data_IF_396363404837
#
_entry.id   IF_396363404837
#
_cell.length_a   1.000
_cell.length_b   1.000
_cell.length_c   1.000
_cell.angle_alpha   90.00
_cell.angle_beta   90.00
_cell.angle_gamma   90.00
#
_symmetry.space_group_name_H-M   'P 1'
#
loop_
_entity.id
_entity.type
_entity.pdbx_description
1 polymer ?
#
# COMPACT_ATOMS: atom_id res chain seq x y z
N UNK A 1 47.99 -32.15 15.27
CA UNK A 1 47.15 -33.62 15.47
C UNK A 1 46.29 -33.56 16.45
N UNK A 2 45.25 -33.92 16.15
CA UNK A 2 43.87 -33.88 17.02
C UNK A 2 43.62 -33.64 18.36
N UNK A 3 42.08 -33.58 19.09
CA UNK A 3 40.80 -33.41 18.38
C UNK A 3 39.73 -32.35 18.69
N UNK A 4 39.04 -32.18 17.53
CA UNK A 4 37.60 -32.26 18.00
C UNK A 4 37.07 -31.80 19.36
N UNK A 5 35.90 -30.62 19.19
CA UNK A 5 35.11 -29.80 19.98
C UNK A 5 34.11 -29.63 19.26
N UNK A 6 33.07 -31.00 18.83
CA UNK A 6 32.02 -31.22 18.48
C UNK A 6 31.01 -30.17 18.93
N UNK A 7 30.37 -29.15 18.88
CA UNK A 7 29.53 -27.96 19.16
C UNK A 7 28.38 -28.66 18.69
N UNK A 8 27.39 -29.31 19.48
CA UNK A 8 25.95 -30.27 19.44
C UNK A 8 25.13 -29.21 19.60
N UNK A 9 24.75 -28.93 17.84
CA UNK A 9 24.08 -28.03 17.56
C UNK A 9 22.66 -28.55 18.29
N UNK A 10 21.83 -28.40 19.55
CA UNK A 10 20.79 -28.93 20.24
C UNK A 10 19.52 -27.93 18.83
N UNK A 11 18.30 -29.20 18.57
CA UNK A 11 17.46 -28.74 17.88
C UNK A 11 16.34 -27.55 18.25
N UNK A 12 16.45 -27.04 19.55
CA UNK A 12 15.85 -26.44 20.41
C UNK A 12 16.65 -24.72 20.42
N UNK A 13 17.30 -24.30 19.59
CA UNK A 13 17.24 -22.70 19.37
C UNK A 13 16.40 -21.94 18.80
N UNK A 14 15.52 -21.15 19.85
CA UNK A 14 14.53 -20.28 19.17
C UNK A 14 14.69 -19.25 18.59
N UNK A 15 15.73 -18.43 18.29
CA UNK A 15 16.34 -17.84 17.28
C UNK A 15 16.21 -18.13 15.78
N UNK A 16 16.19 -19.12 15.75
CA UNK A 16 15.93 -20.23 14.36
C UNK A 16 14.48 -21.03 14.19
N UNK A 17 13.95 -20.16 14.64
CA UNK A 17 11.64 -20.25 14.52
C UNK A 17 11.43 -19.44 13.36
N UNK A 18 12.45 -18.89 12.49
CA UNK A 18 12.08 -17.64 11.17
C UNK A 18 12.57 -19.17 9.91
N UNK A 19 13.51 -20.01 10.46
CA UNK A 19 13.17 -20.99 9.20
C UNK A 19 12.46 -21.63 8.86
N UNK A 20 11.04 -21.11 7.85
CA UNK A 20 9.85 -22.04 6.94
C UNK A 20 9.52 -22.81 8.27
N UNK A 21 8.54 -23.13 9.02
CA UNK A 21 7.52 -24.14 9.21
C UNK A 21 7.15 -24.75 7.56
N UNK A 22 7.87 -25.84 7.24
CA UNK A 22 8.16 -26.97 6.39
C UNK A 22 6.60 -27.31 6.34
N UNK A 23 5.69 -27.03 5.37
CA UNK A 23 4.38 -27.32 5.19
C UNK A 23 3.67 -26.64 4.65
N UNK A 24 3.57 -25.29 4.45
CA UNK A 24 2.00 -24.79 4.33
C UNK A 24 2.83 -23.49 3.02
N UNK A 25 2.74 -23.82 2.13
CA UNK A 25 2.80 -23.08 1.00
C UNK A 25 1.17 -22.15 1.03
N UNK A 26 1.50 -20.71 0.98
CA UNK A 26 0.14 -19.99 1.64
C UNK A 26 -0.73 -20.30 0.88
N UNK A 27 -2.10 -20.17 0.86
CA UNK A 27 -3.43 -20.04 0.97
C UNK A 27 -3.25 -18.62 -0.37
N UNK A 28 -3.87 -19.21 -1.56
CA UNK A 28 -3.26 -18.21 -2.83
C UNK A 28 -4.62 -18.24 -3.71
N UNK A 29 -5.10 -17.50 -4.30
CA UNK A 29 -6.41 -16.61 -4.87
C UNK A 29 -5.74 -16.54 -6.43
N UNK A 30 -5.19 -17.11 -6.86
CA UNK A 30 -4.53 -16.91 -8.15
C UNK A 30 -5.72 -17.30 -9.07
N UNK A 31 -6.10 -18.32 -9.02
CA UNK A 31 -7.25 -19.12 -9.83
C UNK A 31 -8.45 -18.67 -9.95
N UNK A 32 -9.23 -18.07 -8.87
CA UNK A 32 -10.32 -17.24 -8.53
C UNK A 32 -10.07 -16.01 -8.96
N UNK A 33 -8.93 -15.30 -8.95
CA UNK A 33 -8.94 -14.24 -10.45
C UNK A 33 -8.68 -14.73 -11.70
N UNK A 34 -7.86 -15.70 -12.29
CA UNK A 34 -8.19 -15.93 -13.32
C UNK A 34 -9.50 -16.87 -13.59
N UNK A 35 -10.11 -17.37 -12.76
CA UNK A 35 -11.57 -17.58 -13.22
C UNK A 35 -12.53 -16.38 -13.55
N UNK A 36 -12.46 -15.45 -12.64
CA UNK A 36 -13.34 -14.08 -12.97
C UNK A 36 -12.64 -13.43 -13.67
N UNK A 37 -11.56 -13.53 -14.62
CA UNK A 37 -11.14 -12.72 -15.69
C UNK A 37 -11.67 -13.69 -17.04
N UNK A 38 -12.33 -14.94 -16.92
CA UNK A 38 -12.28 -15.60 -17.56
C UNK A 38 -14.03 -15.11 -18.20
N UNK A 39 -14.79 -14.45 -17.11
CA UNK A 39 -15.96 -13.80 -17.45
C UNK A 39 -16.26 -12.33 -17.61
N UNK A 40 -14.65 -11.64 -17.74
CA UNK A 40 -14.75 -10.26 -17.81
C UNK A 40 -13.70 -10.06 -19.01
N UNK A 41 -14.50 -8.75 -19.57
CA UNK A 41 -13.66 -7.36 -20.79
C UNK A 41 -12.34 -7.59 -20.85
N UNK A 42 -11.87 -7.68 -19.26
CA UNK A 42 -10.01 -7.63 -19.13
C UNK A 42 -9.52 -9.04 -19.30
N UNK A 43 -8.24 -8.86 -19.62
CA UNK A 43 -7.27 -9.91 -19.93
C UNK A 43 -6.62 -10.25 -18.83
N UNK A 44 -6.24 -9.01 -17.92
CA UNK A 44 -5.41 -9.21 -16.56
C UNK A 44 -5.96 -7.88 -15.75
N UNK A 45 -5.12 -8.03 -14.58
CA UNK A 45 -4.77 -7.65 -13.64
C UNK A 45 -3.08 -7.46 -13.19
N UNK A 46 -2.67 -5.96 -12.71
CA UNK A 46 -1.74 -5.75 -11.90
C UNK A 46 -2.23 -5.28 -10.65
N UNK A 47 -1.71 -5.89 -9.51
CA UNK A 47 -2.34 -6.24 -8.16
C UNK A 47 -0.76 -6.04 -7.34
N UNK A 48 0.05 -4.45 -6.67
CA UNK A 48 0.99 -4.27 -6.40
C UNK A 48 0.84 -4.41 -4.57
N UNK A 49 1.71 -5.07 -4.09
CA UNK A 49 1.80 -4.68 -2.11
C UNK A 49 1.32 -3.70 -1.52
N UNK A 50 1.06 -2.34 -2.47
CA UNK A 50 0.49 -1.30 -1.86
C UNK A 50 -0.90 -1.20 -1.38
N UNK A 51 -1.17 -0.12 -0.53
CA UNK A 51 -2.14 0.46 0.19
C UNK A 51 -2.79 1.98 -0.73
N UNK A 52 -3.85 2.44 -0.27
CA UNK A 52 -4.36 3.72 -1.27
C UNK A 52 -3.77 5.02 -0.54
N UNK A 53 -2.64 4.52 0.22
CA UNK A 53 -1.68 5.84 0.31
C UNK A 53 -0.36 5.55 0.06
N UNK A 54 0.49 4.25 -1.09
CA UNK A 54 1.44 3.91 -1.10
C UNK A 54 2.04 3.35 0.29
N UNK A 55 1.95 2.74 1.11
CA UNK A 55 2.79 2.56 2.49
C UNK A 55 3.22 1.27 1.82
N UNK A 56 4.69 0.75 2.65
CA UNK A 56 5.17 -0.12 2.57
C UNK A 56 4.76 -0.99 3.18
N UNK A 57 4.11 -0.92 4.31
CA UNK A 57 3.27 -1.99 4.93
C UNK A 57 1.52 -1.71 5.07
N UNK A 58 0.93 -2.05 4.16
CA UNK A 58 -0.58 -1.91 4.34
C UNK A 58 -0.94 -2.93 5.12
N UNK A 59 -2.35 -2.18 5.65
CA UNK A 59 -3.11 -2.93 6.70
C UNK A 59 -3.38 -4.30 6.36
N UNK A 60 -4.02 -5.03 7.41
CA UNK A 60 -4.27 -6.66 7.17
C UNK A 60 -5.18 -6.95 5.86
N UNK A 61 -6.27 -5.74 5.72
CA UNK A 61 -7.60 -5.36 5.12
C UNK A 61 -7.21 -5.14 3.83
N UNK A 62 -6.03 -4.67 3.29
CA UNK A 62 -5.44 -3.93 2.27
C UNK A 62 -4.44 -4.54 1.18
N UNK A 63 -3.91 -6.07 1.78
CA UNK A 63 -2.78 -6.59 1.76
C UNK A 63 -3.26 -7.30 -0.02
N UNK A 64 -3.76 -6.85 -0.93
CA UNK A 64 -4.26 -7.27 -2.04
C UNK A 64 -3.38 -8.68 -2.44
N UNK A 65 -2.07 -8.24 -2.77
CA UNK A 65 -0.86 -8.81 -3.14
C UNK A 65 -1.01 -10.16 -2.21
N UNK A 66 -0.91 -9.90 -1.15
CA UNK A 66 -0.63 -11.47 -0.18
C UNK A 66 -2.11 -12.02 -0.42
N UNK A 67 -3.19 -11.56 -0.25
CA UNK A 67 -4.13 -12.36 -0.81
C UNK A 67 -4.33 -12.82 -2.20
N UNK A 68 -3.70 -12.34 -3.33
CA UNK A 68 -3.90 -12.79 -4.71
C UNK A 68 -2.67 -13.83 -4.68
N UNK A 69 -1.60 -14.25 -3.78
CA UNK A 69 -0.45 -14.52 -4.37
C UNK A 69 -0.05 -15.34 -2.91
N UNK A 70 -0.22 -15.39 -1.85
CA UNK A 70 0.24 -15.95 -1.04
C UNK A 70 1.25 -14.96 -0.05
N UNK A 71 2.17 -14.05 -0.82
CA UNK A 71 3.66 -13.40 -0.77
C UNK A 71 3.34 -12.38 0.26
N UNK A 72 4.12 -12.92 1.46
CA UNK A 72 4.29 -11.76 2.19
C UNK A 72 5.15 -10.81 2.75
N UNK A 73 6.29 -10.68 2.00
CA UNK A 73 6.94 -9.52 1.59
C UNK A 73 6.49 -8.36 1.35
N UNK A 74 7.11 -6.96 2.06
CA UNK A 74 6.48 -5.59 1.69
C UNK A 74 6.64 -4.96 0.73
N UNK A 75 7.50 -5.36 -0.35
CA UNK A 75 7.67 -5.11 -1.87
C UNK A 75 7.23 -5.92 -3.15
N UNK A 76 6.45 -5.93 -3.96
CA UNK A 76 6.10 -6.92 -5.18
C UNK A 76 4.59 -5.86 -5.33
N UNK A 77 5.10 -6.71 -6.85
CA UNK A 77 3.54 -6.75 -7.83
C UNK A 77 3.33 -7.60 -8.77
N UNK A 78 2.26 -8.29 -8.64
CA UNK A 78 1.56 -9.82 -9.65
C UNK A 78 0.93 -8.96 -10.68
N UNK A 79 0.83 -9.42 -11.79
CA UNK A 79 0.18 -9.47 -13.36
C UNK A 79 -0.35 -10.94 -13.10
N UNK A 80 -1.95 -10.66 -13.31
CA UNK A 80 -2.65 -11.89 -13.38
C UNK A 80 -3.04 -11.66 -14.55
N UNK A 81 -3.08 -12.61 -15.60
CA UNK A 81 -3.52 -12.72 -16.74
C UNK A 81 -4.35 -14.14 -16.63
N UNK A 82 -5.71 -14.37 -17.75
CA UNK A 82 -6.41 -15.51 -18.14
C UNK A 82 -5.56 -16.89 -17.64
N UNK A 83 -4.25 -16.89 -18.44
CA UNK A 83 -3.86 -18.26 -18.91
C UNK A 83 -2.30 -18.31 -17.90
N UNK A 84 -1.89 -17.32 -17.45
CA UNK A 84 -0.58 -16.77 -17.25
C UNK A 84 -0.70 -15.75 -15.66
N UNK A 85 0.35 -16.36 -14.82
CA UNK A 85 0.41 -15.62 -13.55
C UNK A 85 2.07 -14.92 -13.06
N UNK A 86 2.43 -13.69 -12.96
CA UNK A 86 3.79 -13.67 -12.09
C UNK A 86 4.11 -12.62 -11.21
N UNK A 87 4.98 -12.53 -10.72
CA UNK A 87 5.04 -12.28 -9.53
C UNK A 87 6.58 -11.53 -9.73
N UNK A 88 6.76 -10.11 -9.48
CA UNK A 88 7.54 -9.15 -9.83
C UNK A 88 8.65 -8.93 -8.56
N UNK A 89 9.59 -9.21 -8.46
CA UNK A 89 9.83 -9.04 -6.76
C UNK A 89 11.35 -8.30 -7.13
N UNK A 90 12.26 -7.65 -5.98
CA UNK A 90 13.33 -6.99 -5.50
C UNK A 90 14.07 -7.96 -5.10
N UNK A 91 15.45 -8.15 -5.44
CA UNK A 91 16.05 -9.37 -5.14
C UNK A 91 16.69 -10.19 -3.41
N UNK A 92 16.07 -8.83 -2.95
CA UNK A 92 15.43 -9.66 -1.38
C UNK A 92 14.75 -10.19 -0.89
N UNK A 93 13.71 -10.79 -1.57
CA UNK A 93 12.59 -11.45 -1.20
C UNK A 93 12.68 -12.28 -2.63
N UNK A 94 13.77 -13.01 -3.43
CA UNK A 94 13.40 -14.16 -4.25
C UNK A 94 13.21 -15.38 -3.60
N UNK A 95 13.99 -15.16 -2.48
CA UNK A 95 13.71 -16.74 -1.75
C UNK A 95 12.72 -16.81 -0.90
N UNK A 96 11.85 -15.74 -0.13
CA UNK A 96 10.71 -15.85 0.56
C UNK A 96 9.72 -16.18 -0.59
N UNK A 97 9.73 -15.32 -1.90
CA UNK A 97 8.53 -15.57 -2.69
C UNK A 97 8.34 -16.91 -3.49
N UNK A 98 9.58 -17.60 -2.80
CA UNK A 98 9.38 -18.94 -3.40
C UNK A 98 9.07 -20.21 -2.70
N UNK A 99 9.09 -19.72 -1.34
CA UNK A 99 8.89 -20.35 -0.11
C UNK A 99 6.75 -19.93 0.15
N UNK A 100 6.92 -18.96 -0.12
CA UNK A 100 5.00 -18.71 0.26
C UNK A 100 4.18 -18.33 -0.38
N UNK A 101 4.54 -18.89 -2.27
CA UNK A 101 4.00 -18.66 -3.14
C UNK A 101 4.01 -20.12 -3.75
N UNK A 102 4.65 -21.26 -2.87
CA UNK A 102 4.56 -22.58 -3.48
C UNK A 102 3.12 -23.21 -3.40
N UNK A 103 2.72 -23.74 -4.79
CA UNK A 103 1.95 -24.00 -5.21
C UNK A 103 0.88 -23.49 -5.56
N UNK A 104 1.24 -21.92 -5.74
CA UNK A 104 0.31 -20.75 -6.21
C UNK A 104 0.38 -20.99 -8.10
N UNK A 105 -0.11 -20.95 -8.85
CA UNK A 105 0.05 -20.73 -10.69
C UNK A 105 0.69 -20.13 -11.29
N UNK A 106 1.72 -19.97 -10.39
CA UNK A 106 2.44 -18.08 -11.07
C UNK A 106 4.21 -17.93 -11.12
N UNK A 107 4.68 -17.69 -11.59
CA UNK A 107 6.41 -17.54 -12.06
C UNK A 107 6.98 -16.07 -11.22
N UNK A 108 8.14 -16.74 -10.61
CA UNK A 108 8.78 -15.52 -9.66
C UNK A 108 9.44 -14.43 -10.69
N UNK A 109 9.60 -13.38 -11.33
CA UNK A 109 10.38 -12.54 -11.86
C UNK A 109 10.68 -11.78 -11.25
N UNK A 110 12.26 -11.01 -12.15
CA UNK A 110 12.54 -10.09 -11.18
C UNK A 110 12.09 -8.60 -11.30
N UNK A 111 12.13 -7.58 -10.35
CA UNK A 111 10.95 -6.65 -9.97
C UNK A 111 11.88 -5.65 -10.99
N UNK A 112 12.28 -5.75 -12.30
CA UNK A 112 12.78 -4.96 -13.07
C UNK A 112 11.75 -4.61 -14.55
N UNK A 113 11.92 -3.29 -14.87
CA UNK A 113 11.14 -3.31 -15.73
C UNK A 113 11.41 -4.39 -17.32
N UNK A 114 12.50 -4.07 -17.33
CA UNK A 114 13.49 -5.46 -18.40
C UNK A 114 12.31 -6.55 -18.30
N UNK A 115 12.45 -7.26 -16.99
CA UNK A 115 11.19 -8.24 -16.59
C UNK A 115 10.64 -8.58 -16.94
N UNK A 116 9.52 -7.31 -16.54
CA UNK A 116 8.27 -7.01 -16.54
C UNK A 116 8.00 -7.14 -18.46
N UNK A 117 8.52 -6.19 -19.39
CA UNK A 117 8.52 -6.08 -20.41
C UNK A 117 8.82 -7.38 -21.12
N UNK A 118 9.75 -8.11 -20.73
CA UNK A 118 10.16 -9.40 -21.09
C UNK A 118 9.14 -10.57 -21.77
N UNK A 119 8.34 -10.62 -19.96
CA UNK A 119 7.14 -11.72 -19.77
C UNK A 119 6.13 -11.13 -20.06
N UNK A 120 5.37 -10.11 -20.39
CA UNK A 120 4.45 -9.60 -20.85
C UNK A 120 4.37 -9.38 -22.74
N UNK A 121 5.89 -9.42 -22.99
CA UNK A 121 6.35 -9.95 -24.36
C UNK A 121 5.41 -11.21 -24.77
N UNK A 122 5.81 -12.25 -23.80
CA UNK A 122 5.72 -13.54 -24.29
C UNK A 122 3.78 -14.29 -23.51
N UNK A 123 3.55 -13.70 -22.72
CA UNK A 123 2.46 -14.04 -21.93
C UNK A 123 1.42 -13.46 -22.34
N UNK A 124 1.21 -11.65 -22.74
CA UNK A 124 0.13 -11.07 -23.82
C UNK A 124 -0.55 -12.00 -24.70
N UNK A 125 -1.90 -11.56 -24.31
CA UNK A 125 -2.90 -12.18 -25.63
C UNK A 125 -3.22 -10.94 -26.45
N UNK A 126 -3.24 -11.38 -27.89
CA UNK A 126 -3.59 -9.67 -28.56
C UNK A 126 -4.26 -9.26 -28.08
N UNK A 127 -4.74 -7.95 -28.20
CA UNK A 127 -5.29 -6.60 -27.48
C UNK A 127 -5.78 -6.68 -26.47
N UNK A 128 -4.68 -7.54 -25.91
CA UNK A 128 -5.17 -7.49 -24.14
C UNK A 128 -5.68 -5.93 -23.48
N UNK A 129 -6.51 -6.41 -22.70
CA UNK A 129 -7.21 -5.27 -21.62
C UNK A 129 -6.56 -5.34 -20.46
N UNK A 130 -5.59 -4.60 -20.00
CA UNK A 130 -5.07 -4.89 -17.93
C UNK A 130 -5.87 -3.88 -17.43
N UNK A 131 -6.39 -4.43 -16.40
CA UNK A 131 -6.88 -3.37 -15.21
C UNK A 131 -5.83 -2.92 -14.38
N UNK A 132 -5.79 -1.94 -14.00
CA UNK A 132 -4.90 -1.57 -12.42
C UNK A 132 -5.82 -0.49 -11.88
N UNK A 133 -5.86 -0.47 -10.32
CA UNK A 133 -6.50 0.40 -9.54
C UNK A 133 -5.16 1.50 -9.37
N UNK A 134 -6.18 2.86 -9.86
CA UNK A 134 -5.04 4.26 -10.12
C UNK A 134 -4.65 4.28 -8.69
N UNK A 135 -6.02 3.92 -7.53
CA UNK A 135 -5.24 4.70 -5.79
C UNK A 135 -4.14 3.36 -5.47
N UNK A 136 -3.59 2.48 -5.92
CA UNK A 136 -2.66 1.58 -5.52
C UNK A 136 -1.20 1.86 -6.49
N UNK A 137 -0.92 3.12 -7.40
CA UNK A 137 -0.05 3.02 -8.08
C UNK A 137 0.19 4.52 -8.40
N UNK A 138 1.66 5.10 -8.29
CA UNK A 138 2.33 6.48 -7.76
C UNK A 138 2.07 6.92 -9.27
N UNK A 139 2.05 8.12 -9.90
CA UNK A 139 2.38 8.83 -11.16
C UNK A 139 3.35 8.31 -11.58
N UNK A 140 4.79 7.50 -11.36
CA UNK A 140 5.82 7.11 -11.89
C UNK A 140 5.44 5.79 -12.27
N UNK A 141 4.22 4.64 -11.07
CA UNK A 141 4.45 3.17 -11.56
C UNK A 141 3.43 3.54 -13.11
N UNK A 142 2.10 3.91 -13.02
CA UNK A 142 1.36 4.35 -13.99
C UNK A 142 1.84 4.78 -15.39
N UNK A 143 2.56 5.98 -15.23
CA UNK A 143 3.34 6.14 -16.72
C UNK A 143 4.29 4.80 -16.90
N UNK A 144 5.04 4.22 -16.00
CA UNK A 144 5.70 3.30 -16.84
C UNK A 144 4.84 2.01 -17.55
N UNK A 145 3.80 1.45 -16.37
CA UNK A 145 2.73 0.55 -17.29
C UNK A 145 2.04 1.40 -18.74
N UNK A 146 2.06 2.51 -18.68
CA UNK A 146 1.78 2.83 -19.90
C UNK A 146 1.83 3.16 -21.10
N UNK A 147 3.87 3.39 -20.92
CA UNK A 147 4.63 2.92 -21.65
C UNK A 147 5.05 1.56 -22.16
N UNK A 148 4.76 0.45 -20.92
CA UNK A 148 4.72 -0.71 -21.34
C UNK A 148 3.37 -1.20 -22.12
N UNK A 149 1.89 -0.17 -21.95
CA UNK A 149 0.99 -0.63 -22.81
C UNK A 149 1.12 -0.30 -24.31
N UNK A 150 1.73 1.27 -24.49
CA UNK A 150 2.34 1.56 -25.55
C UNK A 150 3.39 1.03 -26.74
N UNK A 151 4.12 0.23 -25.88
CA UNK A 151 5.47 -0.64 -26.92
C UNK A 151 4.38 -1.91 -27.19
N UNK A 152 3.81 -2.61 -26.07
CA UNK A 152 3.64 -3.98 -26.21
C UNK A 152 2.35 -4.03 -26.93
N UNK A 153 1.11 -2.95 -27.53
CA UNK A 153 -0.11 -2.91 -27.48
C UNK A 153 -1.31 -3.59 -27.15
N UNK A 154 -0.88 -3.44 -26.06
CA UNK A 154 -2.08 -3.75 -24.90
C UNK A 154 -2.95 -2.23 -24.31
N UNK A 155 -4.41 -2.26 -23.62
CA UNK A 155 -4.68 -1.09 -23.26
C UNK A 155 -4.74 -1.44 -21.90
N UNK A 156 -3.95 -0.18 -21.15
CA UNK A 156 -3.91 0.48 -20.13
C UNK A 156 -5.57 0.52 -19.30
N UNK A 157 -6.26 -0.05 -18.27
CA UNK A 157 -7.57 0.06 -17.95
C UNK A 157 -7.45 0.88 -16.24
N UNK A 158 -7.41 2.03 -15.83
CA UNK A 158 -7.88 2.35 -14.56
C UNK A 158 -8.95 1.74 -14.14
N UNK A 159 -8.86 1.32 -13.31
CA UNK A 159 -10.16 0.72 -12.57
C UNK A 159 -11.14 1.72 -11.52
N UNK A 160 -12.32 1.67 -11.35
CA UNK A 160 -13.03 2.13 -10.69
C UNK A 160 -13.16 1.69 -9.50
N UNK A 161 -12.94 0.59 -9.29
CA UNK A 161 -13.01 -0.47 -7.80
C UNK A 161 -12.24 -2.00 -8.48
N UNK A 162 -11.37 -1.68 -7.44
CA UNK A 162 -10.67 -3.57 -7.16
C UNK A 162 -11.69 -4.58 -7.38
N UNK A 163 -11.49 -5.50 -8.31
CA UNK A 163 -12.11 -6.40 -8.64
C UNK A 163 -11.47 -7.44 -7.50
N UNK A 164 -10.35 -7.65 -6.86
CA UNK A 164 -9.88 -7.98 -5.57
C UNK A 164 -10.53 -8.34 -4.17
N UNK A 165 -11.41 -6.85 -3.73
CA UNK A 165 -12.15 -6.77 -3.19
C UNK A 165 -13.30 -7.07 -3.21
N UNK A 166 -13.89 -7.70 -4.61
CA UNK A 166 -14.86 -8.81 -4.74
C UNK A 166 -15.06 -9.31 -4.00
N UNK A 167 -13.70 -9.91 -4.70
CA UNK A 167 -13.38 -11.69 -4.46
C UNK A 167 -12.91 -11.92 -3.01
N UNK A 168 -12.54 -11.45 -2.35
CA UNK A 168 -11.87 -11.22 -1.58
C UNK A 168 -12.87 -10.68 0.15
N UNK A 169 -14.30 -11.29 -0.27
CA UNK A 169 -15.22 -11.46 0.38
C UNK A 169 -15.81 -9.92 1.95
N UNK A 170 -16.58 -9.14 1.90
CA UNK A 170 -16.54 -8.55 3.16
C UNK A 170 -16.34 -8.58 4.49
N UNK A 171 -16.75 -9.90 4.58
CA UNK A 171 -17.03 -10.68 5.73
C UNK A 171 -15.45 -10.91 6.42
N UNK A 172 -14.81 -11.36 5.41
CA UNK A 172 -12.98 -11.84 6.16
C UNK A 172 -12.35 -10.29 5.76
N UNK A 173 -12.81 -9.42 5.87
CA UNK A 173 -12.10 -7.87 5.41
C UNK A 173 -12.39 -7.29 6.49
N UNK A 174 -11.00 -7.14 7.62
CA UNK A 174 -10.75 -6.10 8.84
C UNK A 174 -11.52 -4.87 8.46
N UNK A 175 -11.91 -4.24 9.44
CA UNK A 175 -12.85 -2.96 9.08
C UNK A 175 -11.96 -1.98 10.21
N UNK A 176 -11.23 -2.74 11.39
CA UNK A 176 -10.46 -2.08 11.99
C UNK A 176 -9.55 -0.96 11.61
N UNK A 177 -9.49 0.42 12.18
CA UNK A 177 -8.56 1.31 11.63
C UNK A 177 -8.26 2.05 13.25
N UNK A 178 -6.78 2.14 13.36
CA UNK A 178 -6.25 2.67 14.20
C UNK A 178 -7.57 4.54 14.76
N UNK A 179 -7.21 4.55 16.13
CA UNK A 179 -7.92 5.42 16.56
C UNK A 179 -7.08 7.00 16.80
N UNK A 180 -6.95 7.81 15.75
CA UNK A 180 -6.02 9.40 16.05
C UNK A 180 -6.29 10.22 17.09
N UNK A 181 -5.14 9.66 17.40
CA UNK A 181 -4.96 10.86 19.12
C UNK A 181 -4.14 11.87 19.02
N UNK A 182 -4.29 13.06 19.81
CA UNK A 182 -2.95 14.28 20.08
C UNK A 182 -1.77 13.79 19.95
N UNK A 183 -1.00 14.48 19.21
CA UNK A 183 0.72 14.33 19.44
C UNK A 183 1.18 15.87 20.67
N UNK A 184 1.43 15.14 21.96
CA UNK A 184 1.72 16.30 22.70
C UNK A 184 2.94 17.44 21.91
N UNK A 185 2.68 18.96 22.18
CA UNK A 185 3.20 19.83 21.94
C UNK A 185 4.94 19.89 22.27
N UNK A 186 5.10 19.17 23.93
CA UNK A 186 6.57 19.05 24.48
C UNK A 186 7.02 17.95 23.71
N UNK A 187 6.53 17.15 22.95
CA UNK A 187 7.44 16.24 22.11
C UNK A 187 7.62 16.62 20.48
N UNK A 188 6.26 17.13 19.94
CA UNK A 188 6.50 18.13 18.61
C UNK A 188 7.24 18.59 18.40
N UNK A 189 7.61 19.84 19.32
CA UNK A 189 8.69 20.77 19.32
C UNK A 189 7.69 21.55 18.85
N UNK A 190 6.94 22.00 17.77
CA UNK A 190 6.56 23.01 17.50
C UNK A 190 4.83 22.74 16.96
N UNK A 191 3.95 23.40 17.14
CA UNK A 191 2.55 23.21 16.84
C UNK A 191 2.26 23.58 15.58
N UNK A 192 0.84 22.21 14.92
CA UNK A 192 0.29 22.44 13.95
C UNK A 192 0.15 23.88 13.27
N UNK A 193 -0.82 24.99 14.08
CA UNK A 193 -0.34 25.89 13.86
C UNK A 193 0.53 26.55 13.41
N UNK A 194 2.20 26.51 13.44
CA UNK A 194 3.43 26.85 13.23
C UNK A 194 3.48 26.17 11.83
N UNK A 195 3.84 25.16 11.90
CA UNK A 195 4.11 24.12 10.48
C UNK A 195 3.07 24.59 9.88
N UNK A 196 1.85 24.42 9.65
CA UNK A 196 1.01 25.02 8.60
C UNK A 196 1.40 26.49 8.12
N UNK A 197 1.62 27.21 8.79
CA UNK A 197 1.65 28.90 8.47
C UNK A 197 3.60 28.89 7.81
N UNK A 198 4.44 28.02 8.51
CA UNK A 198 5.23 27.94 7.58
C UNK A 198 5.20 27.41 6.45
N UNK A 199 4.69 26.32 6.08
CA UNK A 199 4.31 26.02 4.90
C UNK A 199 3.25 26.75 3.86
N UNK A 200 2.22 27.33 4.13
CA UNK A 200 2.17 28.68 3.82
C UNK A 200 3.08 29.71 3.26
N UNK A 201 4.01 29.93 4.19
CA UNK A 201 4.75 30.97 3.76
C UNK A 201 5.47 30.52 2.62
N UNK A 202 5.94 29.23 2.89
CA UNK A 202 6.95 28.35 1.30
C UNK A 202 6.08 28.82 0.30
N UNK A 203 4.81 28.13 0.23
CA UNK A 203 4.02 28.32 -0.55
C UNK A 203 3.90 29.68 -1.59
N UNK A 204 3.87 30.56 -0.65
CA UNK A 204 3.55 31.95 -1.14
C UNK A 204 5.40 32.11 -1.95
N UNK A 205 6.21 32.16 -1.35
CA UNK A 205 7.15 31.96 -1.63
C UNK A 205 7.95 31.36 -3.08
N UNK A 206 7.12 30.20 -3.72
CA UNK A 206 7.16 29.45 -4.86
C UNK A 206 6.10 30.03 -5.55
N UNK A 207 5.48 31.08 -5.23
CA UNK A 207 4.50 31.35 -6.02
C UNK A 207 3.05 30.52 -6.41
N UNK A 208 3.06 29.24 -5.45
CA UNK A 208 1.70 27.89 -5.49
C UNK A 208 0.79 27.93 -4.75
N UNK A 209 -0.16 27.95 -5.14
CA UNK A 209 -1.18 28.10 -4.21
C UNK A 209 -1.99 27.25 -3.72
N UNK A 210 -1.59 26.31 -3.75
CA UNK A 210 -2.24 25.37 -2.62
C UNK A 210 -0.67 23.68 -2.96
N UNK A 211 -0.46 22.78 -1.57
CA UNK A 211 -0.32 21.49 -1.55
C UNK A 211 -1.00 20.56 -1.09
N UNK A 212 -1.33 19.35 -1.71
CA UNK A 212 -1.55 18.39 -1.20
C UNK A 212 -0.80 17.26 -0.60
N UNK A 213 -0.76 17.09 0.81
CA UNK A 213 -0.07 16.51 1.45
C UNK A 213 -0.22 14.83 1.65
N UNK A 214 0.04 14.25 0.77
CA UNK A 214 -0.61 12.81 0.16
C UNK A 214 -0.76 11.30 1.47
N UNK A 215 0.94 11.61 1.66
CA UNK A 215 1.71 10.59 2.28
C UNK A 215 1.00 11.10 4.21
N UNK A 216 0.46 9.59 4.66
CA UNK A 216 0.31 9.37 5.81
C UNK A 216 0.88 10.09 7.38
N UNK A 217 2.25 9.82 7.21
CA UNK A 217 3.60 10.14 7.88
C UNK A 217 3.49 12.03 8.01
N UNK A 218 3.76 12.23 6.93
CA UNK A 218 3.75 14.22 6.98
C UNK A 218 2.46 14.70 7.66
N UNK A 219 0.89 14.07 6.89
CA UNK A 219 0.04 14.48 7.57
C UNK A 219 0.14 14.31 9.08
N UNK A 220 0.68 13.20 9.57
CA UNK A 220 0.68 13.21 11.25
C UNK A 220 1.47 14.02 12.12
N UNK A 221 2.36 14.21 11.01
CA UNK A 221 4.00 15.23 11.53
C UNK A 221 3.56 16.50 11.44
N UNK A 222 2.16 17.58 10.22
CA UNK A 222 2.08 18.31 10.35
C UNK A 222 0.86 18.85 11.32
N UNK A 223 0.04 17.83 11.49
CA UNK A 223 -1.05 18.32 12.57
C UNK A 223 -1.29 17.69 13.33
N UNK A 224 -0.13 17.23 14.42
CA UNK A 224 0.59 16.67 15.37
C UNK A 224 -0.52 15.33 15.36
N UNK A 225 -0.77 14.67 14.89
CA UNK A 225 -1.38 13.68 15.27
C UNK A 225 -0.82 12.03 15.34
N UNK A 226 -0.97 11.33 15.89
CA UNK A 226 -0.57 9.89 15.51
C UNK A 226 -1.88 9.19 15.81
N UNK A 227 -1.82 8.00 15.05
CA UNK A 227 -2.21 6.81 15.22
C UNK A 227 -1.85 6.02 16.31
N UNK A 228 -3.13 5.88 17.64
CA UNK A 228 -3.09 5.17 18.89
C UNK A 228 -3.66 3.59 18.27
N UNK A 229 -3.17 2.66 18.67
CA UNK A 229 -3.76 1.37 18.63
C UNK A 229 -3.52 0.71 19.95
N UNK A 230 -4.67 0.38 21.16
CA UNK A 230 -4.15 0.06 22.40
C UNK A 230 -4.48 -1.93 22.08
N UNK A 231 -4.43 -2.31 21.21
CA UNK A 231 -4.33 -3.44 20.32
C UNK A 231 -3.08 -4.20 19.83
N UNK A 232 -2.43 -3.00 20.02
CA UNK A 232 -1.01 -3.21 19.20
C UNK A 232 -0.32 -4.14 20.62
N UNK A 233 -0.78 -4.97 21.10
CA UNK A 233 0.39 -5.98 21.57
C UNK A 233 0.52 -6.78 20.01
N UNK A 234 1.29 -6.51 19.40
CA UNK A 234 1.62 -7.64 18.08
C UNK A 234 2.75 -8.41 18.71
N UNK A 235 2.51 -9.40 18.52
CA UNK A 235 3.70 -10.87 18.43
C UNK A 235 4.42 -10.25 17.30
N UNK A 236 5.49 -10.73 17.87
CA UNK A 236 7.24 -10.11 16.99
C UNK A 236 6.95 -11.09 15.77
N UNK A 237 7.08 -10.26 14.44
CA UNK A 237 7.57 -10.41 13.48
C UNK A 237 6.05 -9.93 12.18
N UNK A 238 5.11 -10.05 12.99
CA UNK A 238 4.29 -9.70 11.67
C UNK A 238 3.61 -8.14 11.46
N UNK A 239 3.64 -7.17 12.02
CA UNK A 239 3.40 -5.44 11.69
C UNK A 239 4.86 -5.02 11.99
N UNK A 240 5.15 -3.95 10.87
CA UNK A 240 5.99 -2.72 10.89
C UNK A 240 4.53 -1.86 11.55
N UNK A 241 4.12 -1.31 12.81
CA UNK A 241 3.26 -0.19 12.47
C UNK A 241 3.99 1.12 12.90
N UNK A 242 3.59 1.99 11.41
CA UNK A 242 4.31 3.28 11.55
C UNK A 242 3.07 4.31 12.40
N UNK A 243 2.65 5.13 13.15
CA UNK A 243 1.84 5.31 13.98
C UNK A 243 1.30 6.91 13.35
N UNK A 244 1.34 6.25 12.11
CA UNK A 244 0.86 7.54 11.11
C UNK A 244 -1.17 7.37 11.20
N UNK A 245 -1.83 8.26 11.47
CA UNK A 245 -3.12 8.63 11.12
C UNK A 245 -3.12 8.57 9.03
N UNK A 246 -4.13 7.71 8.87
CA UNK A 246 -4.12 7.10 7.08
C UNK A 246 -4.52 8.63 6.87
N UNK A 247 -4.50 9.45 6.39
CA UNK A 247 -5.36 10.74 5.94
C UNK A 247 -4.47 11.37 4.65
N UNK A 248 -4.98 12.75 4.73
CA UNK A 248 -4.47 13.53 3.66
C UNK A 248 -4.77 14.84 4.02
N UNK A 249 -3.76 15.36 3.69
CA UNK A 249 -4.14 17.32 4.25
C UNK A 249 -4.12 18.50 2.85
N UNK A 250 -4.78 19.06 2.65
CA UNK A 250 -4.45 19.97 1.25
C UNK A 250 -4.45 21.37 2.26
N UNK A 251 -3.08 22.08 1.97
CA UNK A 251 -2.63 23.39 2.68
C UNK A 251 -2.33 24.39 1.38
N UNK A 252 -3.63 25.54 1.48
CA UNK A 252 -3.59 26.55 0.82
C UNK A 252 -2.73 27.51 0.78
N UNK A 253 -2.32 28.44 0.38
CA UNK A 253 -1.26 29.67 0.65
C UNK A 253 -2.14 30.17 1.21
N UNK A 254 -3.44 30.68 2.06
CA UNK A 254 -4.08 31.67 2.88
C UNK A 254 -3.96 31.11 4.21
N UNK A 255 -3.20 30.02 4.37
CA UNK A 255 -2.90 28.59 5.30
C UNK A 255 -4.24 27.91 6.01
N UNK A 256 -5.12 28.47 5.19
CA UNK A 256 -6.71 27.60 5.36
C UNK A 256 -5.54 25.95 5.21
N UNK A 257 -6.40 25.21 5.77
CA UNK A 257 -5.74 23.40 6.17
C UNK A 257 -7.74 23.10 5.82
N UNK A 258 -7.50 21.92 4.92
CA UNK A 258 -8.64 21.05 4.87
C UNK A 258 -7.78 19.60 5.54
N UNK A 259 -8.47 19.05 5.91
CA UNK A 259 -8.06 17.32 6.37
C UNK A 259 -8.91 16.53 5.93
N UNK A 260 -8.51 15.61 5.51
CA UNK A 260 -9.47 14.22 4.81
C UNK A 260 -9.07 13.18 5.41
N UNK A 261 -9.99 13.06 6.43
CA UNK A 261 -10.07 11.79 7.34
C UNK A 261 -11.23 11.45 7.44
N UNK A 262 -11.55 10.20 8.27
CA UNK A 262 -13.02 9.57 8.59
C UNK A 262 -13.27 9.89 9.74
N UNK A 263 -13.60 10.62 10.02
CA UNK A 263 -14.00 11.36 11.77
C UNK A 263 -14.71 9.82 13.02
N UNK A 264 -15.06 8.92 12.03
CA UNK A 264 -14.81 7.60 13.19
C UNK A 264 -13.19 7.14 13.81
N UNK A 265 -12.33 7.72 12.76
CA UNK A 265 -10.82 7.01 13.73
C UNK A 265 -10.56 8.02 13.72
N UNK A 266 -11.20 9.34 14.47
CA UNK A 266 -11.04 10.56 15.63
C UNK A 266 -10.71 10.39 16.88
N UNK A 267 -10.34 10.62 17.60
CA UNK A 267 -10.29 10.50 19.41
C UNK A 267 -11.25 12.04 18.84
N UNK A 268 -12.22 11.97 20.00
CA UNK A 268 -13.06 13.25 20.36
C UNK A 268 -12.33 14.47 21.03
N UNK A 269 -11.32 14.28 21.12
CA UNK A 269 -10.76 16.17 21.38
C UNK A 269 -10.14 16.78 20.39
N UNK A 270 -10.33 15.85 18.95
CA UNK A 270 -9.41 16.23 17.93
C UNK A 270 -10.57 17.06 16.89
N UNK A 271 -11.30 16.73 17.54
CA UNK A 271 -12.96 17.64 16.63
C UNK A 271 -12.67 18.97 17.26
N UNK A 272 -11.98 20.02 18.50
CA UNK A 272 -11.29 20.65 18.34
C UNK A 272 -10.71 21.68 17.72
N UNK A 273 -10.02 21.04 16.46
CA UNK A 273 -9.11 21.16 15.12
C UNK A 273 -9.97 22.19 14.75
N UNK A 274 -11.13 22.34 14.37
CA UNK A 274 -12.17 22.85 13.66
C UNK A 274 -11.95 24.14 13.94
N UNK A 275 -11.81 24.82 14.85
CA UNK A 275 -11.81 26.09 16.02
C UNK A 275 -10.58 26.45 15.95
N UNK A 276 -9.04 25.93 15.26
CA UNK A 276 -7.77 26.39 14.83
C UNK A 276 -7.63 26.23 13.29
N UNK A 277 -9.04 26.55 13.06
CA UNK A 277 -9.00 26.51 11.24
C UNK A 277 -8.63 25.27 10.30
N UNK A 278 -8.43 23.69 10.82
CA UNK A 278 -8.50 23.16 10.12
C UNK A 278 -10.21 22.45 10.03
N UNK A 279 -10.19 22.87 8.56
CA UNK A 279 -11.78 21.68 8.00
C UNK A 279 -11.80 20.01 7.81
N UNK A 280 -12.33 19.50 8.64
CA UNK A 280 -12.05 17.87 8.62
C UNK A 280 -13.33 17.58 7.96
N UNK A 281 -12.78 17.06 6.93
CA UNK A 281 -13.93 16.51 5.90
C UNK A 281 -13.63 14.96 5.39
N UNK A 282 -14.79 14.31 4.92
CA UNK A 282 -14.51 13.19 4.54
C UNK A 282 -13.82 12.90 3.47
N UNK A 283 -12.55 11.37 3.09
CA UNK A 283 -12.43 11.21 2.47
C UNK A 283 -12.48 11.30 0.91
N UNK A 284 -13.70 10.66 0.87
CA UNK A 284 -14.05 10.60 -0.52
C UNK A 284 -14.30 12.42 -1.41
N UNK A 285 -14.45 13.19 -0.26
CA UNK A 285 -14.60 14.46 -1.34
C UNK A 285 -13.34 14.88 -1.76
N UNK A 286 -12.56 14.49 -1.45
CA UNK A 286 -10.94 14.97 -1.81
C UNK A 286 -11.32 15.37 -3.15
N UNK A 287 -11.68 14.66 -4.40
CA UNK A 287 -11.86 15.19 -5.71
C UNK A 287 -12.96 16.67 -5.74
N UNK A 288 -13.85 16.74 -4.98
CA UNK A 288 -14.54 17.81 -5.04
C UNK A 288 -13.67 18.77 -4.87
N UNK A 289 -13.29 19.09 -3.62
CA UNK A 289 -12.47 19.97 -3.07
C UNK A 289 -11.21 20.24 -4.00
N UNK A 290 -10.66 19.26 -4.49
CA UNK A 290 -9.57 19.40 -4.96
C UNK A 290 -10.04 20.70 -6.70
N UNK A 291 -11.02 19.96 -7.01
CA UNK A 291 -11.42 21.00 -8.55
C UNK A 291 -12.16 22.17 -8.10
N UNK A 292 -12.02 22.12 -6.43
CA UNK A 292 -12.84 23.59 -6.41
C UNK A 292 -11.55 24.54 -6.10
N UNK A 293 -11.00 23.99 -5.83
CA UNK A 293 -9.71 24.46 -5.51
C UNK A 293 -8.33 25.12 -7.03
N UNK A 294 -8.68 24.38 -8.21
CA UNK A 294 -8.04 24.70 -9.24
C UNK A 294 -8.83 25.58 -10.36
#
# INVERSE_FOLDING_TARGET
MSPDTEVAVTEDDPDNALAARAGEGGVNHVRDIQDWLAGSALAGLVIPSTDGFLSEFAPPAERRLRWATGFRGSTGEAVVLREAAALFLDGRYAQQGLADTRGAPLSIEPGTLAARRAWLSEALPKNARIGLDPWLHSATDRAEWQSLADELGFVLEALPESPIDRLWSKDVRSTFSPMAIDHPLSLAGASHAQKCATLAEHLRGQGLEALLVADPEDVSWLLNVRAADEALQTEVGDWHIVPACRSRALVEREGKVTWFVDRRQLAPALFAREKDGIAITPPDKIGEVLTATA
#
